data_IF_655203313372
#
_entry.id   IF_655203313372
#
_cell.length_a   1.000
_cell.length_b   1.000
_cell.length_c   1.000
_cell.angle_alpha   90.00
_cell.angle_beta   90.00
_cell.angle_gamma   90.00
#
_symmetry.space_group_name_H-M   'P 1'
#
loop_
_entity.id
_entity.type
_entity.pdbx_description
1 polymer ?
#
# COMPACT_ATOMS: atom_id res chain seq x y z
N UNK A 1 5.69 3.83 35.52
CA UNK A 1 5.05 2.70 34.58
C UNK A 1 4.80 3.94 33.31
N UNK A 2 6.10 3.56 32.36
CA UNK A 2 6.24 4.73 31.12
C UNK A 2 5.05 4.44 30.06
N UNK A 3 4.77 5.90 29.12
CA UNK A 3 3.79 6.13 28.80
C UNK A 3 4.58 5.54 27.10
N UNK A 4 3.95 4.89 26.19
CA UNK A 4 4.42 4.21 24.87
C UNK A 4 3.77 5.53 24.14
N UNK A 5 4.62 6.28 23.13
CA UNK A 5 4.50 7.40 22.48
C UNK A 5 3.43 6.54 21.41
N UNK A 6 2.74 7.44 20.66
CA UNK A 6 1.54 6.63 19.44
C UNK A 6 2.29 6.33 18.51
N UNK A 7 2.63 5.81 17.59
CA UNK A 7 2.83 5.09 16.10
C UNK A 7 2.25 6.19 15.33
N UNK A 8 2.25 7.20 15.26
CA UNK A 8 1.85 7.87 14.41
C UNK A 8 2.40 8.54 13.03
N UNK A 9 3.98 8.41 12.99
CA UNK A 9 5.03 8.87 12.80
C UNK A 9 6.15 7.47 12.22
N UNK A 10 5.13 7.36 10.99
CA UNK A 10 6.30 6.02 9.38
C UNK A 10 5.14 6.41 8.43
N UNK A 11 4.62 7.70 8.16
CA UNK A 11 4.23 7.48 6.77
C UNK A 11 5.44 7.78 6.21
N UNK A 12 6.03 6.46 5.34
CA UNK A 12 7.09 6.61 4.82
C UNK A 12 6.44 7.23 3.11
N UNK A 13 7.30 8.68 2.62
CA UNK A 13 6.59 8.79 1.91
C UNK A 13 7.26 8.09 0.75
N UNK A 14 7.00 7.34 0.40
CA UNK A 14 6.89 6.26 -1.28
C UNK A 14 6.84 7.23 -2.40
N UNK A 15 7.94 7.41 -2.62
CA UNK A 15 7.77 8.35 -4.32
C UNK A 15 6.68 8.29 -5.25
N UNK A 16 5.68 8.94 -5.48
CA UNK A 16 4.75 8.85 -6.46
C UNK A 16 5.29 8.34 -7.40
N UNK A 17 4.70 6.76 -7.61
CA UNK A 17 4.90 6.32 -8.96
C UNK A 17 4.62 7.42 -10.11
N UNK A 18 5.44 8.21 -11.22
CA UNK A 18 5.36 8.26 -11.96
C UNK A 18 3.96 8.28 -12.74
N UNK A 19 2.89 9.05 -13.10
CA UNK A 19 1.36 8.59 -13.90
C UNK A 19 1.83 7.46 -14.52
N UNK A 20 1.59 6.34 -14.41
CA UNK A 20 1.55 5.19 -15.29
C UNK A 20 0.31 5.40 -15.89
N UNK A 21 0.26 5.62 -17.18
CA UNK A 21 -0.88 5.06 -18.31
C UNK A 21 -1.96 3.97 -18.12
N UNK A 22 -2.99 4.10 -17.81
CA UNK A 22 -3.95 3.11 -17.26
C UNK A 22 -4.06 2.32 -17.95
N UNK A 23 -3.33 1.87 -19.36
CA UNK A 23 -3.44 0.94 -20.47
C UNK A 23 -2.18 0.07 -20.34
N UNK A 24 -1.07 0.95 -19.41
CA UNK A 24 -0.16 -0.34 -18.92
C UNK A 24 0.15 -1.44 -17.80
N UNK A 25 -1.10 -1.65 -16.79
CA UNK A 25 -1.53 -2.16 -16.06
C UNK A 25 -1.56 -3.48 -16.54
N UNK A 26 -0.76 -4.29 -16.07
CA UNK A 26 -1.33 -5.56 -15.73
C UNK A 26 -2.31 -6.09 -14.93
N UNK A 27 -1.61 -5.68 -13.53
CA UNK A 27 -2.51 -6.32 -12.65
C UNK A 27 -2.83 -4.75 -11.99
N UNK A 28 -3.94 -4.86 -11.62
CA UNK A 28 -4.73 -2.89 -10.85
C UNK A 28 -5.28 -3.70 -9.64
N UNK A 29 -4.69 -3.50 -8.63
CA UNK A 29 -5.43 -3.39 -7.66
C UNK A 29 -5.80 -2.36 -6.77
N UNK A 30 -7.07 -1.87 -6.13
CA UNK A 30 -7.92 -1.29 -5.64
C UNK A 30 -8.78 -1.31 -4.24
N UNK A 31 -8.27 0.10 -3.63
CA UNK A 31 -9.09 -0.23 -2.24
C UNK A 31 -9.00 -1.81 -1.57
N UNK A 32 -7.65 -2.25 -1.34
CA UNK A 32 -7.43 -3.69 -0.93
C UNK A 32 -7.46 -3.07 0.71
N UNK A 33 -7.73 -4.12 1.09
CA UNK A 33 -8.30 -4.50 2.84
C UNK A 33 -8.18 -5.70 2.45
N UNK A 34 -6.74 -6.40 3.38
CA UNK A 34 -6.89 -7.67 4.43
C UNK A 34 -6.84 -7.42 6.14
N UNK A 35 -7.42 -8.43 6.46
CA UNK A 35 -7.53 -8.59 8.16
C UNK A 35 -6.96 -10.08 8.24
N UNK A 36 -6.43 -9.88 9.82
CA UNK A 36 -6.24 -11.49 9.93
C UNK A 36 -6.93 -11.04 11.64
N UNK A 37 -7.99 -11.73 12.19
CA UNK A 37 -8.61 -11.73 13.10
C UNK A 37 -8.95 -9.80 13.53
N UNK A 38 -8.72 -9.42 14.80
CA UNK A 38 -9.05 -7.74 14.59
C UNK A 38 -7.78 -7.06 14.05
N UNK A 39 -6.76 -7.86 13.30
CA UNK A 39 -5.44 -6.66 13.10
C UNK A 39 -5.45 -6.64 11.53
N UNK A 40 -5.47 -5.12 10.66
CA UNK A 40 -5.72 -4.79 9.78
C UNK A 40 -4.01 -4.76 9.30
N UNK A 41 -3.95 -6.10 8.61
CA UNK A 41 -2.55 -5.63 7.79
C UNK A 41 -2.20 -5.25 6.27
N UNK A 42 -3.50 -4.78 5.69
CA UNK A 42 -3.69 -4.43 4.63
C UNK A 42 -4.59 -3.41 4.73
N UNK A 43 -4.60 -1.94 4.60
CA UNK A 43 -5.43 -0.78 4.61
C UNK A 43 -5.44 -0.22 3.37
N UNK A 44 -6.66 -0.40 2.58
CA UNK A 44 -6.71 0.56 1.57
C UNK A 44 -5.67 0.72 0.38
N UNK A 45 -4.83 -0.42 0.24
CA UNK A 45 -3.78 -0.47 -0.56
C UNK A 45 -4.56 -0.20 -2.04
N UNK A 46 -3.49 0.57 -2.79
CA UNK A 46 -3.65 0.77 -4.52
C UNK A 46 -2.61 0.91 -5.11
N UNK A 47 -2.16 -0.22 -5.73
CA UNK A 47 -1.02 -0.38 -6.73
C UNK A 47 -1.09 -0.67 -8.17
N UNK A 48 -0.59 -0.51 -8.74
CA UNK A 48 -0.26 -1.32 -10.48
C UNK A 48 1.04 -1.59 -10.83
N UNK A 49 0.55 -2.99 -11.14
CA UNK A 49 1.79 -3.84 -11.64
C UNK A 49 2.10 -3.94 -13.20
N UNK A 50 2.69 -3.03 -13.69
CA UNK A 50 3.14 -3.69 -15.50
C UNK A 50 3.38 -4.81 -15.53
N UNK A 51 3.17 -5.68 -16.78
CA UNK A 51 3.38 -6.77 -17.14
C UNK A 51 4.73 -7.05 -16.85
N UNK A 52 5.63 -8.26 -16.24
CA UNK A 52 6.90 -8.59 -16.30
C UNK A 52 7.59 -7.63 -15.31
N UNK A 53 7.09 -7.00 -14.64
CA UNK A 53 7.15 -6.44 -13.20
C UNK A 53 7.57 -7.35 -12.29
N UNK A 54 8.66 -7.12 -11.11
CA UNK A 54 8.59 -7.94 -10.00
C UNK A 54 8.13 -7.32 -9.02
N UNK A 55 7.04 -7.92 -7.90
CA UNK A 55 6.73 -7.56 -7.06
C UNK A 55 6.66 -7.88 -6.02
#
# INVERSE_FOLDING_TARGET
>A
MQSIPSSAAARQTQPAPAARTQNDAFVRIENVVKKFGDSTAVDNVNLTIAKNELF
#
